data_IF_250673202888
#
_entry.id   IF_250673202888
#
_cell.length_a   1.000
_cell.length_b   1.000
_cell.length_c   1.000
_cell.angle_alpha   90.00
_cell.angle_beta   90.00
_cell.angle_gamma   90.00
#
_symmetry.space_group_name_H-M   'P 1'
#
loop_
_entity.id
_entity.type
_entity.pdbx_description
1 polymer ?
#
# COMPACT_ATOMS: atom_id res chain seq x y z
N UNK A 1 52.14 27.07 -14.27
CA UNK A 1 51.27 26.45 -14.71
C UNK A 1 50.65 25.35 -14.57
N UNK A 2 50.80 24.13 -14.06
CA UNK A 2 50.65 22.98 -13.39
C UNK A 2 49.61 22.88 -12.42
N UNK A 3 50.11 23.76 -11.22
CA UNK A 3 48.88 24.08 -10.12
C UNK A 3 47.98 24.74 -10.39
N UNK A 4 47.86 25.51 -11.29
CA UNK A 4 46.55 25.72 -11.57
C UNK A 4 45.22 24.84 -12.51
N UNK A 5 45.83 23.64 -12.92
CA UNK A 5 45.29 22.58 -13.55
C UNK A 5 45.31 21.63 -12.43
N UNK A 6 46.04 21.42 -11.54
CA UNK A 6 45.74 20.84 -10.02
C UNK A 6 44.48 21.00 -9.58
N UNK A 7 44.46 22.22 -8.96
CA UNK A 7 43.18 22.92 -8.44
C UNK A 7 41.71 23.10 -9.02
N UNK A 8 42.10 23.06 -10.53
CA UNK A 8 40.60 22.76 -11.30
C UNK A 8 40.29 21.80 -11.11
N UNK A 9 41.18 20.58 -11.63
CA UNK A 9 40.90 19.11 -11.21
C UNK A 9 40.02 18.79 -9.79
N UNK A 10 40.69 19.15 -8.42
CA UNK A 10 40.32 19.31 -7.31
C UNK A 10 39.19 19.71 -7.29
N UNK A 11 38.63 20.89 -8.23
CA UNK A 11 37.17 21.78 -7.32
C UNK A 11 36.18 20.85 -8.56
N UNK A 12 36.48 20.08 -9.59
CA UNK A 12 35.67 19.50 -10.55
C UNK A 12 35.59 18.42 -9.90
N UNK A 13 36.13 17.57 -9.01
CA UNK A 13 36.52 16.29 -8.58
C UNK A 13 34.97 16.05 -7.36
N UNK A 14 35.26 17.60 -6.32
CA UNK A 14 34.35 17.63 -5.52
C UNK A 14 33.18 18.26 -5.97
N UNK A 15 33.26 18.83 -6.80
CA UNK A 15 31.76 19.30 -7.13
C UNK A 15 30.74 17.65 -7.77
N UNK A 16 31.54 16.90 -8.30
CA UNK A 16 31.18 15.71 -8.87
C UNK A 16 30.94 14.66 -7.55
N UNK A 17 31.20 14.57 -7.09
CA UNK A 17 31.26 14.25 -5.25
C UNK A 17 29.66 14.87 -4.12
N UNK A 18 29.79 16.14 -4.66
CA UNK A 18 28.52 16.67 -4.06
C UNK A 18 27.63 16.36 -4.77
N UNK A 19 27.32 16.57 -6.59
CA UNK A 19 26.55 15.90 -7.19
C UNK A 19 25.86 14.59 -7.03
N UNK A 20 27.07 13.82 -6.72
CA UNK A 20 26.39 12.33 -6.76
C UNK A 20 25.55 12.52 -5.29
N UNK A 21 26.16 12.77 -3.94
CA UNK A 21 25.19 13.24 -2.88
C UNK A 21 23.95 13.37 -2.46
N UNK A 22 23.96 14.24 -3.48
CA UNK A 22 22.42 15.57 -3.95
C UNK A 22 21.71 14.25 -4.35
N UNK A 23 22.30 13.63 -5.61
CA UNK A 23 21.65 12.70 -6.61
C UNK A 23 20.58 11.18 -5.39
N UNK A 24 21.38 10.99 -4.49
CA UNK A 24 20.84 10.18 -3.41
C UNK A 24 19.26 10.76 -3.06
N UNK A 25 18.21 10.92 -3.65
CA UNK A 25 16.78 10.84 -3.11
C UNK A 25 16.33 9.43 -2.99
N UNK A 26 16.97 8.53 -1.74
CA UNK A 26 16.20 7.50 -0.87
C UNK A 26 14.66 8.22 -1.05
N UNK A 27 13.53 7.14 -1.47
CA UNK A 27 12.37 7.38 -0.86
C UNK A 27 11.82 7.55 0.73
N UNK A 28 11.53 8.48 1.24
CA UNK A 28 11.31 8.58 2.83
C UNK A 28 10.05 8.32 3.10
N UNK A 29 10.08 7.18 3.73
CA UNK A 29 8.64 6.98 4.28
C UNK A 29 8.07 7.57 5.72
N UNK A 30 7.86 8.95 5.76
CA UNK A 30 6.78 9.38 6.77
C UNK A 30 5.38 8.60 7.03
N UNK A 31 5.48 7.68 7.77
CA UNK A 31 4.37 7.09 8.74
C UNK A 31 4.05 7.63 9.95
N UNK A 32 2.79 8.77 10.26
CA UNK A 32 2.24 9.00 11.35
C UNK A 32 2.96 8.64 12.94
N UNK A 33 3.31 7.53 12.98
CA UNK A 33 3.82 6.71 14.56
C UNK A 33 5.17 6.15 13.88
N UNK A 34 6.13 6.98 14.68
CA UNK A 34 7.80 6.67 14.62
C UNK A 34 7.99 5.70 15.09
N UNK A 35 8.76 4.52 14.34
CA UNK A 35 9.63 3.65 14.54
C UNK A 35 9.39 2.17 14.03
N UNK A 36 8.44 1.78 13.59
CA UNK A 36 8.42 1.15 12.88
C UNK A 36 7.94 0.69 11.38
N UNK A 37 8.59 0.07 10.35
CA UNK A 37 8.25 0.10 8.61
C UNK A 37 7.23 -0.48 8.20
N UNK A 38 6.36 -0.40 7.22
CA UNK A 38 5.24 -0.71 6.97
C UNK A 38 5.28 -2.31 6.54
N UNK A 39 3.90 -3.16 6.45
CA UNK A 39 4.49 -4.38 6.05
C UNK A 39 4.98 -4.54 5.20
N UNK A 40 5.80 -5.87 4.90
CA UNK A 40 6.62 -6.10 3.66
C UNK A 40 5.48 -5.97 2.11
N UNK A 41 4.09 -6.30 2.40
CA UNK A 41 3.70 -6.37 1.01
C UNK A 41 3.10 -4.90 0.52
N UNK A 42 3.52 -3.62 1.94
CA UNK A 42 3.22 -2.45 1.58
C UNK A 42 4.01 -1.62 0.59
N UNK A 43 4.44 -1.20 -0.50
CA UNK A 43 5.04 -0.47 -1.27
C UNK A 43 4.85 0.70 -1.42
N UNK A 44 5.93 1.97 -0.49
CA UNK A 44 5.18 3.11 -0.67
C UNK A 44 6.07 4.29 -1.58
N UNK A 45 5.18 3.85 -3.22
CA UNK A 45 5.88 4.82 -4.38
C UNK A 45 5.35 6.11 -4.35
N UNK A 46 4.85 6.44 -3.29
CA UNK A 46 4.17 7.74 -2.83
C UNK A 46 3.93 8.61 -1.32
N UNK A 47 4.02 9.52 -1.05
CA UNK A 47 3.88 10.29 -0.02
C UNK A 47 2.22 10.27 -0.03
N UNK A 48 1.40 9.39 0.26
CA UNK A 48 -0.19 9.24 0.71
C UNK A 48 -0.06 8.86 1.92
N UNK A 49 -0.63 9.76 2.87
CA UNK A 49 -1.40 9.17 4.43
C UNK A 49 -2.41 8.15 4.45
N UNK A 50 -2.18 6.98 4.01
CA UNK A 50 -3.10 5.69 4.29
C UNK A 50 -3.53 5.17 5.46
N UNK A 51 -4.40 5.48 5.58
CA UNK A 51 -4.54 4.95 7.12
C UNK A 51 -5.18 2.97 6.68
N UNK A 52 -6.14 2.71 5.88
CA UNK A 52 -6.67 1.30 5.36
C UNK A 52 -6.28 0.92 3.83
N UNK A 53 -5.63 -0.15 4.07
CA UNK A 53 -5.84 -1.23 2.51
C UNK A 53 -6.59 -2.26 2.29
N UNK A 54 -7.62 -2.11 1.41
CA UNK A 54 -8.26 -3.16 1.37
C UNK A 54 -8.16 -4.50 0.03
N UNK A 55 -8.31 -5.32 0.31
CA UNK A 55 -8.13 -6.60 -0.01
C UNK A 55 -9.51 -7.49 -0.91
N UNK A 56 -9.94 -6.96 -2.06
CA UNK A 56 -11.35 -7.04 -2.23
C UNK A 56 -11.33 -8.55 -2.84
N UNK A 57 -10.39 -9.30 -3.02
CA UNK A 57 -10.65 -10.42 -3.31
C UNK A 57 -11.20 -11.87 -1.71
N UNK A 58 -10.93 -10.83 -0.92
CA UNK A 58 -10.89 -11.30 0.57
C UNK A 58 -11.67 -10.99 1.47
N UNK A 59 -12.22 -9.78 0.99
CA UNK A 59 -13.18 -8.85 1.85
C UNK A 59 -12.47 -8.18 3.15
N UNK A 60 -11.77 -8.13 3.42
CA UNK A 60 -10.40 -7.57 4.76
C UNK A 60 -9.95 -6.34 4.51
N UNK A 61 -9.97 -5.77 5.16
CA UNK A 61 -8.77 -4.46 5.63
C UNK A 61 -7.91 -4.49 6.89
N UNK A 62 -6.58 -4.29 6.00
CA UNK A 62 -5.43 -3.98 6.89
C UNK A 62 -5.32 -2.48 7.53
N UNK A 63 -5.31 -2.26 9.22
CA UNK A 63 -5.57 -1.13 9.58
C UNK A 63 -3.94 -0.70 9.43
N UNK A 64 -3.21 0.56 8.78
CA UNK A 64 -1.64 0.56 8.68
C UNK A 64 -1.31 0.90 10.08
N UNK A 65 -2.44 2.12 10.73
CA UNK A 65 -1.83 2.74 11.68
C UNK A 65 -1.94 1.63 13.34
N UNK A 66 -3.07 0.72 13.12
CA UNK A 66 -3.24 -0.09 14.72
C UNK A 66 -2.35 -1.70 14.40
N UNK A 67 -2.11 -1.67 12.93
CA UNK A 67 -1.25 -3.27 12.21
C UNK A 67 -2.34 -3.97 12.44
N UNK A 68 -3.53 -4.03 12.12
CA UNK A 68 -4.29 -5.17 12.29
C UNK A 68 -5.67 -5.63 10.83
N UNK A 69 -5.47 -6.71 11.03
CA UNK A 69 -6.68 -7.02 10.28
C UNK A 69 -8.25 -6.52 11.19
N UNK A 70 -9.05 -5.87 9.66
CA UNK A 70 -10.41 -5.94 9.90
C UNK A 70 -10.92 -6.71 8.86
N UNK A 71 -11.96 -7.21 9.10
CA UNK A 71 -12.61 -8.27 8.85
C UNK A 71 -14.09 -8.42 9.06
N UNK A 72 -15.65 -8.79 8.47
CA UNK A 72 -16.68 -9.47 9.20
C UNK A 72 -16.33 -10.48 9.41
N UNK A 73 -16.84 -11.01 10.32
CA UNK A 73 -16.60 -12.34 11.47
C UNK A 73 -18.21 -12.92 12.07
N UNK A 74 -19.37 -13.25 11.66
CA UNK A 74 -20.54 -13.60 11.72
C UNK A 74 -21.49 -12.64 11.87
N UNK A 75 -21.09 -11.13 10.75
CA UNK A 75 -22.15 -10.53 10.78
C UNK A 75 -21.57 -8.81 11.51
N UNK A 76 -20.19 -8.89 12.16
CA UNK A 76 -19.57 -8.16 13.02
C UNK A 76 -18.02 -8.25 12.42
N UNK A 77 -18.05 -6.52 12.59
CA UNK A 77 -16.76 -5.92 12.13
C UNK A 77 -15.54 -6.48 13.50
N UNK A 78 -14.43 -7.25 13.15
CA UNK A 78 -13.99 -7.57 13.88
C UNK A 78 -11.94 -6.98 13.51
N UNK A 79 -11.17 -6.40 14.51
CA UNK A 79 -10.19 -6.49 14.32
C UNK A 79 -8.83 -7.46 15.20
N UNK A 80 -8.12 -7.89 14.32
CA UNK A 80 -7.63 -9.22 14.81
C UNK A 80 -5.77 -8.38 14.48
N UNK A 81 -5.13 -8.85 15.06
CA UNK A 81 -3.69 -8.98 14.61
C UNK A 81 -3.05 -10.17 13.71
N UNK A 82 -4.26 -11.19 13.20
CA UNK A 82 -3.93 -12.36 12.63
C UNK A 82 -5.15 -12.21 11.79
N UNK A 83 -5.13 -12.84 10.07
CA UNK A 83 -6.24 -13.09 9.04
C UNK A 83 -6.98 -14.26 10.03
N UNK A 84 -8.61 -14.13 9.36
CA UNK A 84 -9.03 -15.35 9.70
C UNK A 84 -8.23 -16.61 9.23
N UNK A 85 -8.86 -17.43 9.95
CA UNK A 85 -7.85 -19.42 9.55
C UNK A 85 -7.94 -19.56 8.06
N UNK A 86 -9.00 -18.96 7.59
CA UNK A 86 -9.53 -19.47 5.90
C UNK A 86 -8.43 -19.07 4.92
N UNK A 87 -7.94 -18.06 5.60
CA UNK A 87 -7.07 -16.57 4.78
C UNK A 87 -5.52 -17.23 5.15
N UNK A 88 -5.33 -17.75 6.36
CA UNK A 88 -3.78 -18.25 6.87
C UNK A 88 -2.70 -18.23 5.44
N UNK A 89 -3.22 -19.05 4.40
CA UNK A 89 -1.85 -19.19 3.74
C UNK A 89 -2.10 -18.51 2.37
N UNK A 90 -2.22 -17.14 2.27
CA UNK A 90 -2.45 -16.34 1.28
C UNK A 90 -1.19 -15.32 1.26
N UNK A 91 -0.78 -15.49 -0.52
CA UNK A 91 0.24 -14.80 -0.11
C UNK A 91 -0.07 -13.01 -0.46
N UNK A 92 0.03 -12.42 0.54
CA UNK A 92 -0.20 -10.92 0.67
C UNK A 92 0.77 -10.37 -0.54
N UNK A 93 2.01 -11.14 -0.46
CA UNK A 93 2.74 -9.96 -1.50
C UNK A 93 2.32 -10.24 -3.29
N UNK A 94 1.14 -11.20 -3.20
CA UNK A 94 1.00 -10.70 -4.59
C UNK A 94 -0.35 -10.87 -4.72
N UNK A 95 -0.89 -10.91 -3.54
CA UNK A 95 -2.60 -10.34 -3.28
C UNK A 95 -3.29 -8.77 -4.13
N UNK A 96 -3.67 -9.04 -4.67
CA UNK A 96 -4.47 -7.43 -5.37
C UNK A 96 -4.98 -7.00 -4.52
N UNK A 97 -4.57 -5.53 -4.09
CA UNK A 97 -5.11 -4.27 -2.94
C UNK A 97 -5.61 -3.32 -3.55
N UNK A 98 -6.19 -2.43 -2.73
CA UNK A 98 -6.33 -1.15 -2.92
C UNK A 98 -6.54 -0.01 -2.04
N UNK A 99 -5.68 1.11 -1.78
CA UNK A 99 -5.35 2.11 -1.09
C UNK A 99 -6.77 2.79 -0.67
N UNK A 100 -7.32 2.71 0.28
CA UNK A 100 -8.42 3.63 0.96
C UNK A 100 -7.43 5.22 1.14
N UNK A 101 -8.42 6.40 0.05
CA UNK A 101 -7.79 7.43 0.48
C UNK A 101 -8.57 8.22 1.14
N UNK A 102 -8.25 9.24 1.54
CA UNK A 102 -9.18 10.66 2.00
C UNK A 102 -9.90 10.04 3.31
N UNK A 103 -9.74 8.58 4.12
CA UNK A 103 -10.58 7.95 5.10
C UNK A 103 -9.40 7.96 6.32
N UNK A 104 -10.20 8.38 7.69
CA UNK A 104 -9.31 7.91 8.79
C UNK A 104 -10.15 7.88 10.04
N UNK A 105 -11.30 7.66 9.57
CA UNK A 105 -12.38 7.14 10.84
C UNK A 105 -12.30 5.65 11.08
N UNK A 106 -12.49 5.22 12.83
CA UNK A 106 -12.37 3.92 13.01
C UNK A 106 -13.71 3.58 12.71
N UNK A 107 -14.74 3.42 12.55
CA UNK A 107 -15.47 2.92 12.13
C UNK A 107 -15.54 2.12 10.28
N UNK A 108 -14.64 1.45 9.70
CA UNK A 108 -14.59 1.23 8.69
C UNK A 108 -15.57 0.86 8.12
N UNK A 109 -16.67 0.03 9.02
CA UNK A 109 -18.00 -0.41 7.84
C UNK A 109 -18.86 0.65 7.61
N UNK A 110 -19.08 1.56 7.79
CA UNK A 110 -19.22 2.41 6.89
C UNK A 110 -18.90 3.18 6.10
N UNK A 111 -17.37 3.02 5.79
CA UNK A 111 -16.89 2.50 4.41
C UNK A 111 -17.50 1.98 3.25
N UNK A 112 -17.27 0.31 3.97
CA UNK A 112 -16.85 -0.33 3.19
C UNK A 112 -18.73 -0.70 3.15
N UNK A 113 -19.93 0.00 3.64
CA UNK A 113 -21.36 -0.02 3.38
C UNK A 113 -21.63 0.93 2.06
N UNK A 114 -20.42 1.98 1.69
CA UNK A 114 -21.48 2.76 1.20
C UNK A 114 -20.13 2.58 -0.31
N UNK A 115 -19.21 1.81 -0.19
CA UNK A 115 -18.20 2.08 -1.52
C UNK A 115 -18.10 0.27 -2.00
N UNK A 116 -18.21 -0.68 -0.91
CA UNK A 116 -17.87 -1.81 -1.16
C UNK A 116 -19.16 -3.33 -0.78
N UNK A 117 -20.07 -2.49 -0.57
CA UNK A 117 -21.36 -3.79 -0.17
C UNK A 117 -21.79 -4.31 -1.37
N UNK A 118 -21.82 -4.08 -2.48
CA UNK A 118 -22.49 -4.34 -3.66
C UNK A 118 -21.62 -5.08 -4.22
N UNK A 119 -20.19 -4.85 -4.63
CA UNK A 119 -19.23 -5.67 -4.95
C UNK A 119 -18.88 -7.15 -5.25
N UNK A 120 -19.89 -7.75 -4.01
CA UNK A 120 -20.02 -9.29 -4.41
C UNK A 120 -21.00 -9.32 -4.62
N UNK A 121 -22.28 -8.59 -5.06
CA UNK A 121 -23.34 -8.50 -5.90
C UNK A 121 -23.26 -8.48 -7.63
N UNK A 122 -21.91 -7.77 -7.67
CA UNK A 122 -21.89 -7.74 -9.19
C UNK A 122 -21.43 -8.72 -9.76
N UNK A 123 -20.89 -9.75 -9.77
CA UNK A 123 -20.81 -11.10 -10.37
C UNK A 123 -22.25 -11.68 -10.82
N UNK A 124 -23.03 -11.49 -10.21
CA UNK A 124 -24.27 -11.64 -10.48
C UNK A 124 -24.89 -11.59 -11.71
N UNK A 125 -24.27 -10.84 -12.38
CA UNK A 125 -25.35 -10.18 -13.63
C UNK A 125 -24.75 -9.86 -14.81
N UNK A 126 -23.55 -10.85 -15.08
CA UNK A 126 -23.64 -10.70 -16.44
C UNK A 126 -23.99 -12.63 -17.12
N UNK A 127 -25.20 -12.22 -17.93
CA UNK A 127 -25.17 -13.18 -18.88
C UNK A 127 -23.73 -13.96 -19.32
N UNK A 128 -23.81 -14.85 -19.14
CA UNK A 128 -22.17 -15.54 -19.89
C UNK A 128 -23.04 -15.89 -21.48
N UNK A 129 -22.99 -15.00 -22.21
CA UNK A 129 -23.43 -15.05 -23.26
C UNK A 129 -22.42 -16.52 -24.32
N UNK A 130 -23.20 -17.50 -24.26
CA UNK A 130 -22.76 -18.68 -25.17
C UNK A 130 -23.05 -17.96 -26.91
N UNK A 131 -21.60 -17.71 -27.22
CA UNK A 131 -22.30 -17.53 -28.29
C UNK A 131 -21.31 -18.57 -29.00
N UNK A 132 -21.97 -19.89 -29.75
CA UNK A 132 -21.55 -20.74 -30.55
C UNK A 132 -21.56 -20.32 -31.91
N UNK A 133 -20.48 -19.75 -31.92
CA UNK A 133 -20.23 -19.64 -33.61
C UNK A 133 -20.38 -20.80 -33.86
N UNK A 134 -21.51 -20.92 -35.14
CA UNK A 134 -21.11 -22.05 -35.97
C UNK A 134 -20.71 -22.24 -37.34
#
# INVERSE_FOLDING_TARGET
MESRNLYKSFILFILVLVLMLLASCSPIVVSSRIGQPPPPWFYPNRLEVVRYVYFPEYSFYYDLSARTYVYLNGGVWVRRNVLPPRYRNIDLRRAKYERIRNYNDENIRRYHEDNNANRGRSNRTTPRSNTRKN
#
